data_IF_692532551422
#
_entry.id   IF_692532551422
#
_cell.length_a   1.000
_cell.length_b   1.000
_cell.length_c   1.000
_cell.angle_alpha   90.00
_cell.angle_beta   90.00
_cell.angle_gamma   90.00
#
_symmetry.space_group_name_H-M   'P 1'
#
loop_
_entity.id
_entity.type
_entity.pdbx_description
1 polymer ?
#
# COMPACT_ATOMS: atom_id res chain seq x y z
N UNK A 1 -12.25 1.43 18.99
CA UNK A 1 -12.23 1.16 17.12
C UNK A 1 -10.95 0.05 17.45
N UNK A 2 -11.19 -0.89 16.58
CA UNK A 2 -10.47 -2.38 16.81
C UNK A 2 -8.86 -1.94 16.58
N UNK A 3 -7.84 -2.17 17.11
CA UNK A 3 -6.79 -1.63 16.02
C UNK A 3 -6.66 -2.42 15.10
N UNK A 4 -6.25 -1.33 13.89
CA UNK A 4 -6.42 -1.62 12.28
C UNK A 4 -4.96 -2.79 12.23
N UNK A 5 -4.97 -3.82 12.22
CA UNK A 5 -3.99 -4.98 11.99
C UNK A 5 -4.10 -5.49 10.32
N UNK A 6 -3.31 -4.61 10.13
CA UNK A 6 -2.59 -5.53 8.39
C UNK A 6 -1.84 -6.31 8.83
N UNK A 7 -1.69 -7.50 8.16
CA UNK A 7 -0.95 -8.94 8.34
C UNK A 7 0.13 -8.69 6.91
N UNK A 8 1.13 -9.52 7.34
CA UNK A 8 2.56 -9.33 6.82
C UNK A 8 2.21 -10.73 5.99
N UNK A 9 1.71 -10.98 5.14
CA UNK A 9 1.59 -12.72 4.55
C UNK A 9 2.82 -12.41 3.17
N UNK A 10 4.08 -12.56 3.94
CA UNK A 10 5.47 -12.90 3.01
C UNK A 10 6.07 -11.38 3.06
N UNK A 11 5.77 -10.74 4.09
CA UNK A 11 6.40 -9.59 4.11
C UNK A 11 5.72 -8.13 3.79
N UNK A 12 4.66 -8.12 2.82
CA UNK A 12 4.17 -7.42 2.33
C UNK A 12 2.55 -6.93 2.87
N UNK A 13 2.39 -5.80 3.73
CA UNK A 13 1.61 -5.17 4.04
C UNK A 13 0.22 -5.27 3.30
N UNK A 14 -1.04 -6.42 3.62
CA UNK A 14 -2.35 -7.03 3.37
C UNK A 14 -3.42 -5.73 3.82
N UNK A 15 -3.25 -4.80 2.95
CA UNK A 15 -4.49 -3.69 3.07
C UNK A 15 -5.98 -3.94 2.40
N UNK A 16 -5.71 -4.86 1.67
CA UNK A 16 -7.16 -5.32 1.63
C UNK A 16 -8.11 -6.60 2.30
N UNK A 17 -7.60 -7.37 3.13
CA UNK A 17 -7.77 -8.17 4.38
C UNK A 17 -7.82 -7.49 5.26
N UNK A 18 -7.19 -5.91 5.78
CA UNK A 18 -7.76 -5.26 6.77
C UNK A 18 -8.95 -4.07 6.58
N UNK A 19 -9.17 -4.14 5.33
CA UNK A 19 -10.47 -2.88 4.46
C UNK A 19 -10.13 -1.66 4.34
N UNK A 20 -8.79 -1.71 4.45
CA UNK A 20 -8.31 -0.37 3.86
C UNK A 20 -7.80 0.05 2.29
N UNK A 21 -8.51 -0.60 1.19
CA UNK A 21 -8.16 -0.58 0.19
C UNK A 21 -9.85 0.15 -0.23
N UNK A 22 -9.88 1.35 -1.11
CA UNK A 22 -11.06 1.51 -1.50
C UNK A 22 -11.27 1.43 -2.48
N UNK A 23 -10.37 1.08 -3.61
CA UNK A 23 -10.65 0.51 -4.85
C UNK A 23 -9.86 -0.17 -5.32
N UNK A 24 -9.66 -1.18 -6.19
CA UNK A 24 -8.42 -1.77 -6.80
C UNK A 24 -8.69 -1.30 -8.81
N UNK A 25 -7.50 -1.79 -9.10
CA UNK A 25 -7.53 -1.63 -10.72
C UNK A 25 -6.46 -2.39 -11.18
N UNK A 26 -6.82 -3.51 -12.47
CA UNK A 26 -5.45 -4.29 -13.17
C UNK A 26 -5.06 -3.20 -13.54
N UNK A 27 -3.76 -3.22 -13.80
CA UNK A 27 -2.66 -2.52 -15.04
C UNK A 27 -1.83 -3.65 -15.83
N UNK A 28 -2.29 -4.97 -15.52
CA UNK A 28 -1.59 -5.91 -15.90
C UNK A 28 -0.10 -6.18 -15.97
N UNK A 29 0.57 -5.29 -16.37
CA UNK A 29 1.93 -4.98 -16.19
C UNK A 29 2.21 -3.62 -15.61
N UNK A 30 2.94 -3.58 -14.80
CA UNK A 30 3.62 -2.39 -14.07
C UNK A 30 4.59 -1.50 -14.79
N UNK A 31 4.60 -0.66 -15.37
CA UNK A 31 6.01 0.30 -16.26
C UNK A 31 7.05 0.97 -15.07
N UNK A 32 6.48 2.28 -15.00
CA UNK A 32 7.17 3.16 -14.29
C UNK A 32 6.10 3.76 -13.04
N UNK A 33 6.13 4.37 -11.88
CA UNK A 33 5.15 4.71 -11.09
C UNK A 33 4.72 6.10 -11.89
N UNK A 34 4.99 6.77 -12.08
CA UNK A 34 4.21 7.69 -12.75
C UNK A 34 3.56 7.39 -13.92
N UNK A 35 3.44 6.38 -14.93
CA UNK A 35 2.79 6.21 -15.53
C UNK A 35 1.59 5.08 -14.58
N UNK A 36 1.86 4.08 -14.20
CA UNK A 36 1.12 3.67 -13.24
C UNK A 36 -0.07 4.15 -12.63
N UNK A 37 0.41 5.38 -11.83
CA UNK A 37 -0.14 6.00 -11.32
C UNK A 37 -1.33 6.40 -12.24
N UNK A 38 -0.74 7.34 -13.08
CA UNK A 38 -1.90 8.13 -14.61
C UNK A 38 -2.98 7.15 -14.67
N UNK A 39 -2.31 5.67 -15.11
CA UNK A 39 -3.01 4.35 -16.05
C UNK A 39 -4.26 4.26 -14.19
N UNK A 40 -3.96 4.37 -13.50
CA UNK A 40 -4.51 4.05 -12.64
C UNK A 40 -5.44 4.96 -12.38
N UNK A 41 -5.57 5.96 -11.91
CA UNK A 41 -6.46 6.96 -11.62
C UNK A 41 -7.87 6.86 -13.22
N UNK A 42 -7.40 6.91 -14.48
CA UNK A 42 -7.94 6.57 -15.32
C UNK A 42 -9.12 5.36 -15.75
N UNK A 43 -8.04 4.31 -15.32
CA UNK A 43 -8.84 2.68 -15.11
C UNK A 43 -9.56 2.88 -14.05
N UNK A 44 -9.84 3.80 -12.92
CA UNK A 44 -10.45 3.66 -11.81
C UNK A 44 -11.78 3.78 -11.83
N UNK A 45 -12.71 2.71 -11.25
CA UNK A 45 -14.36 2.82 -11.49
C UNK A 45 -15.00 3.46 -10.69
N UNK A 46 -14.11 4.24 -9.29
CA UNK A 46 -14.81 5.32 -8.73
C UNK A 46 -14.11 7.00 -8.91
N UNK A 47 -13.51 6.87 -10.51
CA UNK A 47 -12.25 7.88 -10.90
C UNK A 47 -11.12 8.14 -10.18
N UNK A 48 -10.24 9.48 -10.51
CA UNK A 48 -9.21 8.90 -9.58
C UNK A 48 -9.39 8.53 -8.70
N UNK A 49 -8.22 8.35 -7.79
CA UNK A 49 -7.78 8.48 -6.45
C UNK A 49 -7.98 9.62 -5.82
N UNK A 50 -8.62 9.80 -4.70
CA UNK A 50 -8.87 11.01 -3.76
C UNK A 50 -7.09 12.05 -3.34
N UNK A 51 -6.89 12.63 -3.16
CA UNK A 51 -5.59 13.59 -2.76
C UNK A 51 -5.10 13.18 -1.55
N UNK A 52 -5.94 12.55 -0.50
CA UNK A 52 -5.35 11.95 0.46
C UNK A 52 -4.94 10.55 0.62
N UNK A 53 -5.16 10.29 -0.76
CA UNK A 53 -4.79 8.98 -1.18
C UNK A 53 -3.72 8.35 -1.94
N UNK A 54 -3.13 7.34 -2.44
CA UNK A 54 -2.37 7.37 -2.95
C UNK A 54 -2.51 5.56 -3.72
N UNK A 55 -1.76 4.97 -4.88
CA UNK A 55 -1.84 3.90 -5.56
C UNK A 55 -0.48 3.14 -4.75
N UNK A 56 -1.00 1.94 -4.68
CA UNK A 56 -0.19 0.82 -3.92
C UNK A 56 -0.03 -0.12 -4.49
N UNK A 57 1.25 -0.46 -5.14
CA UNK A 57 1.38 -1.66 -6.03
C UNK A 57 1.77 -2.90 -5.01
N UNK A 58 0.34 -3.58 -5.43
CA UNK A 58 0.29 -4.87 -5.11
C UNK A 58 1.28 -6.44 -5.45
N UNK A 59 1.49 -7.19 -4.63
CA UNK A 59 2.69 -7.89 -4.77
C UNK A 59 2.67 -9.08 -5.88
N UNK A 60 1.01 -9.14 -6.35
CA UNK A 60 0.64 -9.77 -7.95
C UNK A 60 1.39 -9.27 -8.95
N UNK A 61 2.03 -8.11 -8.94
CA UNK A 61 2.64 -7.49 -9.94
C UNK A 61 1.86 -6.97 -10.84
N UNK A 62 0.32 -6.72 -10.79
CA UNK A 62 -0.36 -6.26 -11.92
C UNK A 62 -1.94 -5.53 -11.36
N UNK A 63 -1.69 -5.46 -9.51
CA UNK A 63 -2.58 -4.67 -9.16
C UNK A 63 -2.63 -3.50 -8.43
N UNK A 64 -3.11 -2.39 -8.64
CA UNK A 64 -3.15 -0.99 -7.80
C UNK A 64 -4.08 -1.30 -7.08
N UNK A 65 -3.44 -0.75 -5.94
CA UNK A 65 -5.08 -0.47 -4.48
C UNK A 65 -4.76 0.80 -4.12
N UNK A 66 -5.62 1.47 -4.25
CA UNK A 66 -6.11 2.75 -3.64
C UNK A 66 -6.06 3.01 -1.96
N UNK A 67 -5.18 3.50 -1.17
CA UNK A 67 -5.22 3.47 -0.13
C UNK A 67 -4.80 4.93 0.67
N UNK A 68 -5.05 5.11 1.81
CA UNK A 68 -5.06 6.16 2.57
C UNK A 68 -3.21 6.42 2.55
N UNK A 69 -2.53 7.46 2.06
CA UNK A 69 -1.38 8.16 2.32
C UNK A 69 -0.51 8.09 3.99
N UNK A 70 -1.34 8.09 5.01
CA UNK A 70 -1.49 8.23 6.40
C UNK A 70 -1.33 6.39 6.35
N UNK A 71 -1.44 5.79 5.61
CA UNK A 71 -2.23 4.29 6.57
C UNK A 71 -1.14 3.93 5.53
N UNK A 72 -0.93 3.62 4.43
CA UNK A 72 0.38 3.58 3.66
C UNK A 72 1.89 3.71 3.97
N UNK A 73 2.09 4.98 4.90
CA UNK A 73 3.54 5.56 4.60
C UNK A 73 3.48 4.60 6.75
N UNK A 74 2.35 4.84 7.07
CA UNK A 74 2.25 3.78 8.82
C UNK A 74 3.23 2.21 8.78
N UNK A 75 2.38 1.64 7.27
CA UNK A 75 2.76 0.06 7.06
C UNK A 75 3.79 0.31 6.47
N UNK A 76 4.34 1.07 5.30
CA UNK A 76 5.49 0.98 4.58
C UNK A 76 6.59 1.46 5.64
N UNK A 77 6.51 2.23 7.18
CA UNK A 77 7.13 2.31 8.50
C UNK A 77 7.66 0.73 8.89
N UNK A 78 6.05 -0.17 9.45
CA UNK A 78 6.23 -0.92 10.37
C UNK A 78 7.04 -2.62 9.54
N UNK A 79 6.82 -2.16 7.94
CA UNK A 79 7.51 -3.36 7.10
C UNK A 79 8.89 -2.90 7.15
N UNK A 80 9.77 -4.13 7.78
CA UNK A 80 11.36 -4.34 6.89
C UNK A 80 12.53 -3.46 7.84
N UNK A 81 12.06 -2.31 7.82
CA UNK A 81 13.02 -1.08 8.09
C UNK A 81 12.67 -0.50 9.25
N UNK A 82 11.85 -0.49 10.31
CA UNK A 82 11.69 0.05 11.42
C UNK A 82 11.87 -1.35 12.49
N UNK A 83 11.68 -2.23 12.04
CA UNK A 83 12.31 -3.23 13.04
C UNK A 83 13.76 -3.18 13.25
N UNK A 84 14.87 -2.98 12.27
CA UNK A 84 16.12 -3.09 12.14
C UNK A 84 16.28 -1.49 13.14
N UNK A 85 16.12 -0.55 13.57
CA UNK A 85 16.12 0.59 14.12
C UNK A 85 15.77 0.09 15.72
N UNK A 86 14.79 -0.49 16.24
CA UNK A 86 14.03 -1.09 17.21
C UNK A 86 14.72 -2.38 17.58
N UNK A 87 15.84 -2.94 17.05
CA UNK A 87 16.34 -3.88 17.54
C UNK A 87 18.34 -3.45 17.73
N UNK A 88 18.52 -2.32 16.92
CA UNK A 88 19.85 -1.78 17.76
C UNK A 88 19.73 -1.08 18.80
N UNK A 89 18.41 -0.47 19.06
CA UNK A 89 18.64 0.55 20.34
C UNK A 89 18.05 -0.21 21.80
N UNK A 90 18.04 -1.91 22.27
CA UNK A 90 18.17 -2.42 22.82
C UNK A 90 19.58 -3.11 23.12
N UNK A 91 19.80 -2.84 22.65
CA UNK A 91 21.34 -3.44 23.25
C UNK A 91 22.33 -1.93 24.05
N UNK A 92 22.32 -1.31 24.67
CA UNK A 92 22.85 -0.28 25.02
C UNK A 92 22.36 -0.67 26.97
#
# INVERSE_FOLDING_TARGET
MPPNRVSYPGSFPDFKSAGLVRQEVQLGKFDRYDIDFATADELAPNGPKLDENTWHHHQDLKTMQEVNKEIHRRFRHMGGMSLTKKLKDNKE
#
